data_IF_678928818318
#
_entry.id   IF_678928818318
#
_cell.length_a   1.000
_cell.length_b   1.000
_cell.length_c   1.000
_cell.angle_alpha   90.00
_cell.angle_beta   90.00
_cell.angle_gamma   90.00
#
_symmetry.space_group_name_H-M   'P 1'
#
loop_
_entity.id
_entity.type
_entity.pdbx_description
1 polymer ?
#
# COMPACT_ATOMS: atom_id res chain seq x y z
N UNK A 1 -12.00 -4.07 6.81
CA UNK A 1 -11.28 -3.02 7.04
C UNK A 1 -12.40 -1.62 6.83
N UNK A 2 -11.66 -0.15 6.99
CA UNK A 2 -12.46 0.91 6.38
C UNK A 2 -11.84 1.60 4.57
N UNK A 3 -12.58 0.87 3.53
CA UNK A 3 -12.44 0.67 2.36
C UNK A 3 -12.54 2.36 2.23
N UNK A 4 -11.46 2.86 1.70
CA UNK A 4 -11.43 4.22 0.97
C UNK A 4 -11.72 4.46 -0.06
N UNK A 5 -12.38 5.45 -0.71
CA UNK A 5 -12.61 6.05 -2.07
C UNK A 5 -10.98 6.30 -2.57
N UNK A 6 -11.04 6.22 -3.87
CA UNK A 6 -9.29 6.59 -4.65
C UNK A 6 -9.36 7.66 -4.56
N UNK A 7 -10.42 9.10 -4.64
CA UNK A 7 -9.88 10.44 -3.59
C UNK A 7 -9.66 10.36 -2.47
N UNK A 8 -9.98 9.78 -1.63
CA UNK A 8 -9.78 9.87 -0.16
C UNK A 8 -7.77 9.42 -0.30
N UNK A 9 -7.85 8.46 -0.69
CA UNK A 9 -6.40 7.65 -0.88
C UNK A 9 -5.77 8.66 -1.57
N UNK A 10 -5.53 9.34 -2.49
CA UNK A 10 -4.82 10.32 -3.25
C UNK A 10 -4.29 11.77 -2.28
N UNK A 11 -5.89 12.27 -1.68
CA UNK A 11 -5.57 13.45 -0.85
C UNK A 11 -4.81 13.13 0.61
N UNK A 12 -5.09 11.66 1.11
CA UNK A 12 -4.37 11.20 2.35
C UNK A 12 -2.87 11.02 1.76
N UNK A 13 -1.99 10.47 0.78
CA UNK A 13 -1.17 10.14 0.20
C UNK A 13 -0.18 11.20 0.01
N UNK A 14 -1.19 12.27 -0.05
CA UNK A 14 -0.65 14.15 -0.44
C UNK A 14 -0.19 14.52 0.81
N UNK A 15 -0.68 14.21 2.03
CA UNK A 15 -0.85 14.79 3.37
C UNK A 15 0.57 14.00 3.71
N UNK A 16 0.86 12.52 3.63
CA UNK A 16 1.28 11.89 4.34
C UNK A 16 2.59 12.13 3.35
N UNK A 17 2.51 12.15 2.66
CA UNK A 17 4.06 12.74 1.95
C UNK A 17 3.93 14.16 0.49
N UNK A 18 4.03 14.98 1.05
CA UNK A 18 3.69 16.29 0.29
C UNK A 18 4.24 16.37 -0.62
N UNK A 19 5.97 15.85 -1.11
CA UNK A 19 6.37 16.03 -2.22
C UNK A 19 5.76 15.13 -3.36
N UNK A 20 4.44 14.25 -2.97
CA UNK A 20 4.24 13.28 -4.36
C UNK A 20 3.26 14.62 -5.47
N UNK A 21 4.56 14.24 -6.66
CA UNK A 21 3.90 15.23 -7.76
C UNK A 21 3.06 14.45 -8.58
N UNK A 22 3.02 13.02 -8.44
CA UNK A 22 2.28 12.05 -9.74
C UNK A 22 1.37 11.43 -8.95
N UNK A 23 -0.09 11.44 -9.08
CA UNK A 23 -0.78 10.72 -8.77
C UNK A 23 -2.02 10.45 -9.94
N UNK A 24 -1.98 9.97 -10.38
CA UNK A 24 -2.75 9.49 -11.82
C UNK A 24 -3.72 8.59 -11.48
N UNK A 25 -4.58 8.41 -12.49
CA UNK A 25 -5.66 7.57 -12.81
C UNK A 25 -5.10 6.16 -13.32
N UNK A 26 -5.45 5.20 -13.14
CA UNK A 26 -4.69 3.55 -14.05
C UNK A 26 -5.45 4.01 -15.37
N UNK A 27 -6.87 4.47 -15.74
CA UNK A 27 -7.05 4.93 -17.02
C UNK A 27 -6.38 5.63 -17.72
N UNK A 28 -5.86 6.51 -17.01
CA UNK A 28 -4.57 7.64 -18.43
C UNK A 28 -3.56 6.53 -18.40
N UNK A 29 -3.22 6.05 -17.84
CA UNK A 29 -2.06 4.91 -18.26
C UNK A 29 -2.77 3.43 -19.81
N UNK A 30 -4.12 3.83 -19.58
CA UNK A 30 -4.54 2.85 -20.38
C UNK A 30 -4.56 1.59 -19.67
N UNK A 31 -4.70 1.66 -17.86
CA UNK A 31 -5.19 -0.04 -17.70
C UNK A 31 -6.53 0.28 -17.20
N UNK A 32 -6.63 -0.85 -16.75
CA UNK A 32 -8.34 -1.10 -16.11
C UNK A 32 -8.82 0.15 -15.18
N UNK A 33 -10.07 0.40 -14.99
CA UNK A 33 -10.37 1.40 -14.45
C UNK A 33 -10.39 1.19 -12.63
N UNK A 34 -9.88 2.20 -11.82
CA UNK A 34 -9.85 1.84 -10.42
C UNK A 34 -8.73 2.26 -9.59
N UNK A 35 -7.55 2.00 -10.46
CA UNK A 35 -6.12 2.26 -9.72
C UNK A 35 -5.66 3.65 -9.50
N UNK A 36 -4.76 3.62 -8.94
CA UNK A 36 -4.15 5.12 -8.55
C UNK A 36 -2.36 4.81 -9.22
N UNK A 37 -2.33 5.23 -10.77
CA UNK A 37 -1.11 5.18 -11.68
C UNK A 37 0.01 6.57 -10.88
N UNK A 38 0.83 5.72 -10.28
CA UNK A 38 2.40 6.03 -9.27
C UNK A 38 3.37 6.15 -10.42
N UNK A 39 4.17 6.69 -10.38
CA UNK A 39 5.59 6.41 -10.80
C UNK A 39 6.60 5.82 -10.09
N UNK A 40 7.73 4.84 -10.32
CA UNK A 40 8.63 3.51 -9.92
C UNK A 40 9.53 4.61 -9.13
N UNK A 41 10.95 3.05 -9.32
CA UNK A 41 11.83 3.34 -8.79
C UNK A 41 12.58 4.56 -8.96
N UNK A 42 12.51 5.23 -10.65
CA UNK A 42 13.23 6.27 -10.50
C UNK A 42 12.38 7.93 -9.87
N UNK A 43 11.37 7.45 -9.21
CA UNK A 43 10.84 8.63 -8.30
C UNK A 43 11.14 8.70 -6.89
N UNK A 44 12.00 7.73 -6.46
CA UNK A 44 12.56 7.40 -5.16
C UNK A 44 11.51 7.30 -4.39
N UNK A 45 9.99 6.81 -4.59
CA UNK A 45 9.58 7.03 -3.61
C UNK A 45 8.96 7.29 -2.52
N UNK A 46 9.08 8.26 -1.89
CA UNK A 46 7.71 9.40 -0.81
C UNK A 46 8.86 9.69 0.73
N UNK A 47 10.27 9.83 0.97
CA UNK A 47 10.75 9.86 1.96
C UNK A 47 11.88 10.70 2.52
N UNK A 48 12.48 12.49 1.70
CA UNK A 48 13.44 13.14 2.23
C UNK A 48 14.16 11.94 3.35
N UNK A 49 13.17 11.42 4.65
CA UNK A 49 13.44 11.44 6.26
C UNK A 49 13.70 9.43 6.12
N UNK A 50 13.60 9.27 5.18
CA UNK A 50 14.17 7.72 5.18
C UNK A 50 14.61 6.98 3.67
N UNK A 51 15.54 6.04 4.10
CA UNK A 51 16.43 5.32 2.70
C UNK A 51 15.57 5.55 1.49
N UNK A 52 15.75 5.92 0.33
CA UNK A 52 15.51 5.82 -1.05
C UNK A 52 14.96 4.34 -0.99
N UNK A 53 13.83 3.84 -1.29
CA UNK A 53 14.11 2.19 -2.01
C UNK A 53 15.22 2.20 -3.05
N UNK A 54 16.08 1.17 -2.93
CA UNK A 54 16.88 0.08 -3.75
C UNK A 54 16.42 -1.08 -4.03
N UNK A 55 15.85 -1.38 -4.93
CA UNK A 55 15.79 -2.71 -5.20
C UNK A 55 16.50 -3.80 -4.32
N UNK A 56 17.88 -3.41 -4.44
CA UNK A 56 18.56 -4.09 -3.49
C UNK A 56 18.58 -4.61 -2.12
N UNK A 57 17.50 -3.71 -1.90
CA UNK A 57 16.71 -3.29 -0.19
C UNK A 57 15.85 -4.17 -0.07
N UNK A 58 14.96 -4.70 -1.36
CA UNK A 58 13.72 -5.87 -1.51
C UNK A 58 14.37 -6.88 -0.59
N UNK A 59 15.54 -7.39 -0.81
CA UNK A 59 16.72 -8.70 -0.60
C UNK A 59 17.43 -8.58 1.19
N UNK A 60 18.07 -7.34 0.85
CA UNK A 60 18.59 -6.96 2.07
C UNK A 60 18.61 -6.84 3.46
N UNK A 61 18.86 -8.15 4.43
CA UNK A 61 18.73 -8.75 5.61
C UNK A 61 19.50 -7.66 6.85
N UNK A 62 20.29 -6.66 6.16
CA UNK A 62 21.09 -5.85 7.05
C UNK A 62 20.18 -5.15 8.22
N UNK A 63 20.53 -4.90 9.33
CA UNK A 63 20.17 -3.94 9.98
C UNK A 63 19.98 -2.58 9.82
N UNK A 64 18.74 -1.97 10.22
CA UNK A 64 18.97 -0.50 9.74
C UNK A 64 20.06 0.33 10.50
N UNK A 65 20.05 0.26 12.15
CA UNK A 65 21.07 0.25 12.67
C UNK A 65 22.57 0.89 12.05
N UNK A 66 22.47 -0.36 10.97
CA UNK A 66 24.11 -0.48 10.40
C UNK A 66 24.30 0.52 9.50
N UNK A 67 23.28 1.07 8.54
CA UNK A 67 22.73 2.18 7.59
C UNK A 67 22.58 3.60 8.45
N UNK A 68 23.40 3.37 10.08
CA UNK A 68 23.14 4.64 10.56
C UNK A 68 21.61 5.32 11.48
N UNK A 69 20.42 4.07 11.11
CA UNK A 69 18.93 4.78 11.67
C UNK A 69 19.24 4.68 13.03
N UNK A 70 19.01 5.47 13.45
CA UNK A 70 19.26 5.55 15.25
C UNK A 70 17.71 5.66 15.54
N UNK A 71 16.71 5.83 14.86
CA UNK A 71 14.97 6.01 15.47
C UNK A 71 14.74 4.63 16.47
N UNK A 72 14.99 4.74 17.56
CA UNK A 72 14.18 3.37 18.48
C UNK A 72 12.96 2.81 18.09
N UNK A 73 12.24 3.15 16.85
CA UNK A 73 11.13 2.28 16.25
C UNK A 73 11.48 1.11 15.72
N UNK A 74 12.64 1.50 15.27
CA UNK A 74 13.47 0.75 14.02
C UNK A 74 14.87 -0.39 14.67
N UNK A 75 14.78 -0.25 15.88
CA UNK A 75 15.52 -0.78 16.04
C UNK A 75 15.69 -2.59 15.94
N UNK A 76 16.23 -3.30 15.79
CA UNK A 76 16.41 -4.65 15.12
C UNK A 76 15.83 -5.07 13.82
N UNK A 77 14.92 -4.37 13.71
CA UNK A 77 14.47 -3.94 12.18
C UNK A 77 15.33 -4.33 10.79
N UNK A 78 15.33 -5.18 9.83
CA UNK A 78 16.07 -5.71 8.81
C UNK A 78 15.57 -4.61 7.65
N UNK A 79 16.33 -4.30 6.39
CA UNK A 79 16.14 -3.25 5.56
C UNK A 79 14.85 -3.84 4.84
N UNK A 80 14.99 -5.22 4.41
CA UNK A 80 13.87 -6.02 3.52
C UNK A 80 12.71 -5.73 4.02
N UNK A 81 12.08 -5.51 5.44
CA UNK A 81 11.30 -5.40 6.22
C UNK A 81 10.37 -3.80 6.13
N UNK A 82 11.84 -3.05 5.75
CA UNK A 82 10.85 -1.78 5.20
C UNK A 82 10.06 -1.30 3.84
N UNK A 83 10.78 -2.69 3.07
CA UNK A 83 9.57 -2.07 1.92
C UNK A 83 8.71 -3.31 1.57
N UNK A 84 7.60 -3.87 2.07
CA UNK A 84 7.13 -4.86 1.67
C UNK A 84 6.38 -4.21 0.54
N UNK A 85 6.73 -5.22 -0.48
CA UNK A 85 6.05 -5.68 -2.05
C UNK A 85 6.79 -3.88 -2.82
N UNK A 86 8.02 -4.00 -2.13
CA UNK A 86 9.18 -2.68 -2.81
C UNK A 86 8.13 -1.34 -2.34
N UNK A 87 7.62 -1.40 -1.36
CA UNK A 87 7.03 0.40 -0.79
C UNK A 87 7.50 0.30 0.51
N UNK A 88 7.62 1.74 0.93
CA UNK A 88 7.90 2.19 2.01
C UNK A 88 6.85 1.51 3.07
N UNK A 89 6.88 0.81 4.44
CA UNK A 89 6.48 0.09 5.40
C UNK A 89 5.24 0.82 5.85
N UNK A 90 5.70 2.16 6.40
CA UNK A 90 4.56 3.01 6.60
C UNK A 90 3.47 3.25 5.51
N UNK A 91 3.50 3.44 4.53
CA UNK A 91 2.97 3.64 3.19
C UNK A 91 2.06 2.93 3.23
N UNK A 92 2.55 1.52 2.95
CA UNK A 92 2.13 -0.44 2.97
C UNK A 92 0.63 -0.60 4.03
N UNK A 93 1.49 -0.30 5.59
CA UNK A 93 0.32 -0.18 6.15
C UNK A 93 -0.55 0.44 6.51
N UNK A 94 -0.43 1.93 5.91
CA UNK A 94 -1.58 2.84 5.85
C UNK A 94 -2.42 2.82 4.62
N UNK A 95 -1.92 2.17 3.52
CA UNK A 95 -2.99 1.73 2.15
C UNK A 95 -3.45 0.60 2.67
N UNK A 96 -3.08 -0.38 3.15
CA UNK A 96 -3.65 -1.81 3.98
C UNK A 96 -4.67 -1.73 4.65
N UNK A 97 -4.78 -0.57 5.92
CA UNK A 97 -5.60 -0.18 6.67
C UNK A 97 -6.90 0.09 6.46
N UNK A 98 -6.67 1.11 5.03
CA UNK A 98 -7.96 1.60 4.14
C UNK A 98 -8.35 0.55 3.18
N UNK A 99 -8.37 -0.30 2.85
CA UNK A 99 -8.09 -1.57 1.86
C UNK A 99 -7.47 -1.10 0.53
N UNK A 100 -6.41 -0.80 0.69
CA UNK A 100 -5.61 -0.65 -0.46
C UNK A 100 -4.37 -1.24 -0.65
N UNK A 101 -3.68 -1.51 -1.59
CA UNK A 101 -2.25 -2.77 -1.85
C UNK A 101 -1.59 -2.10 -3.00
N UNK A 102 -0.26 -2.31 -2.99
CA UNK A 102 0.83 -1.52 -4.23
C UNK A 102 0.78 -3.14 -5.04
N UNK A 103 0.80 -2.88 -6.35
CA UNK A 103 0.92 -3.69 -7.51
C UNK A 103 1.96 -2.78 -8.58
N UNK A 104 3.63 -3.17 -8.40
CA UNK A 104 4.18 -3.16 -9.75
C UNK A 104 3.96 -3.51 -11.02
N UNK A 105 3.80 -2.77 -11.76
CA UNK A 105 3.42 -2.70 -13.26
C UNK A 105 4.59 -3.23 -13.87
N UNK A 106 6.29 -2.38 -13.96
CA UNK A 106 7.10 -2.93 -14.45
C UNK A 106 8.33 -1.75 -13.20
N UNK A 107 9.35 -1.23 -13.24
CA UNK A 107 10.60 -1.29 -12.55
C UNK A 107 10.24 1.16 -12.47
N UNK A 108 9.72 1.07 -13.65
CA UNK A 108 9.66 2.83 -13.39
C UNK A 108 7.75 3.00 -13.13
N UNK A 109 7.06 1.77 -12.96
CA UNK A 109 5.76 2.15 -12.56
C UNK A 109 5.16 1.09 -11.34
N UNK A 110 4.25 1.84 -10.43
CA UNK A 110 3.08 1.18 -9.49
C UNK A 110 2.26 1.93 -9.48
N UNK A 111 1.42 0.78 -9.11
CA UNK A 111 -0.17 1.00 -9.00
C UNK A 111 -0.75 0.84 -7.55
N UNK A 112 -1.30 1.42 -6.75
CA UNK A 112 -2.38 1.46 -5.85
C UNK A 112 -3.70 0.93 -6.04
N UNK A 113 -4.26 -0.14 -5.70
CA UNK A 113 -5.29 -0.62 -6.31
C UNK A 113 -6.10 -1.16 -5.14
N UNK A 114 -7.97 -1.08 -5.17
CA UNK A 114 -8.74 -1.35 -3.78
C UNK A 114 -8.74 -3.05 -3.57
N UNK A 115 -8.39 -3.41 -2.79
CA UNK A 115 -8.28 -5.08 -2.21
C UNK A 115 -9.72 -5.64 -2.09
N UNK A 116 -10.10 -5.93 -3.45
CA UNK A 116 -11.05 -7.09 -3.46
C UNK A 116 -11.85 -8.09 -2.70
N UNK A 117 -10.35 -9.11 -2.69
CA UNK A 117 -10.06 -9.81 -1.76
C UNK A 117 -11.18 -9.73 -0.19
N UNK A 118 -11.11 -8.63 0.43
CA UNK A 118 -11.49 -8.81 1.88
C UNK A 118 -12.92 -7.80 1.84
N UNK A 119 -13.15 -6.97 0.48
CA UNK A 119 -14.48 -6.84 0.11
C UNK A 119 -15.29 -7.55 -0.05
N UNK A 120 -15.11 -8.75 -0.56
CA UNK A 120 -16.21 -10.16 -0.91
C UNK A 120 -16.20 -10.85 0.06
N UNK A 121 -15.13 -10.59 1.20
CA UNK A 121 -15.37 -11.31 2.59
C UNK A 121 -16.22 -10.57 3.36
N UNK A 122 -16.00 -9.18 3.29
CA UNK A 122 -16.93 -8.67 4.21
C UNK A 122 -18.47 -8.84 3.79
N UNK A 123 -18.29 -8.46 2.46
CA UNK A 123 -19.67 -9.47 1.66
C UNK A 123 -20.53 -10.56 2.11
N UNK A 124 -19.41 -11.34 1.53
CA UNK A 124 -20.01 -12.92 1.73
C UNK A 124 -20.30 -12.81 3.44
N UNK A 125 -19.19 -12.43 4.46
CA UNK A 125 -20.13 -12.58 6.06
C UNK A 125 -21.15 -11.67 6.07
N UNK A 126 -21.58 -10.69 5.28
CA UNK A 126 -22.79 -9.82 5.78
C UNK A 126 -23.97 -10.82 4.87
N UNK A 127 -23.58 -11.40 3.75
CA UNK A 127 -24.70 -12.06 3.40
C UNK A 127 -25.15 -13.67 4.67
N UNK A 128 -23.80 -14.37 4.87
CA UNK A 128 -24.01 -15.06 5.93
C UNK A 128 -24.67 -14.72 7.26
N UNK A 129 -24.07 -13.61 7.53
CA UNK A 129 -24.54 -13.59 8.47
C UNK A 129 -25.51 -12.07 8.81
N UNK A 130 -26.69 -11.86 9.74
CA UNK A 130 -27.20 -10.59 10.17
C UNK A 130 -26.80 -9.74 11.23
N UNK A 131 -27.41 -8.44 11.31
CA UNK A 131 -27.02 -7.59 11.77
C UNK A 131 -27.04 -8.35 13.38
N UNK A 132 -27.28 -9.64 13.94
CA UNK A 132 -27.29 -10.03 15.31
C UNK A 132 -26.49 -11.18 15.43
N UNK A 133 -25.70 -11.39 13.93
CA UNK A 133 -24.75 -12.42 13.91
C UNK A 133 -25.68 -14.26 14.03
N UNK A 134 -26.30 -14.29 13.25
CA UNK A 134 -27.07 -15.53 13.02
C UNK A 134 -27.07 -15.86 12.00
N UNK A 135 -26.59 -16.60 11.46
CA UNK A 135 -26.79 -17.11 10.16
C UNK A 135 -27.59 -17.34 9.07
N UNK A 136 -27.88 -16.72 8.00
CA UNK A 136 -28.90 -16.33 6.86
C UNK A 136 -28.77 -17.57 6.50
N UNK A 137 -29.63 -18.93 6.28
CA UNK A 137 -29.32 -20.06 5.80
C UNK A 137 -29.11 -20.28 4.16
N UNK A 138 -28.43 -20.23 3.46
CA UNK A 138 -27.73 -20.84 2.10
C UNK A 138 -28.70 -21.60 1.78
N UNK A 139 -29.91 -21.17 1.03
CA UNK A 139 -30.45 -21.79 0.14
C UNK A 139 -29.75 -22.40 -1.06
N UNK A 140 -29.03 -23.47 -1.78
CA UNK A 140 -28.71 -23.78 -2.74
C UNK A 140 -29.55 -24.08 -4.09
#
# INVERSE_FOLDING_TARGET
MKQWSRMQIMKGLQKMVPEIDHLKTSEEFGLKKGGIWTIGEESGWLFKEFIPFKIEFAFDTTLLSDYGYTDPKYKGVQTKAMYPHGIHREIYSWLEERGWYPKWYDGGTLFFWKDMHQIAVDIIEKIVFDSNGKTKGLVL
#
